data_IF_490056718264
#
_entry.id   IF_490056718264
#
_cell.length_a   1.000
_cell.length_b   1.000
_cell.length_c   1.000
_cell.angle_alpha   90.00
_cell.angle_beta   90.00
_cell.angle_gamma   90.00
#
_symmetry.space_group_name_H-M   'P 1'
#
loop_
_entity.id
_entity.type
_entity.pdbx_description
1 polymer ?
#
# COMPACT_ATOMS: atom_id res chain seq x y z
N UNK A 1 -7.70 22.48 -5.95
CA UNK A 1 -6.05 21.71 -5.39
C UNK A 1 -5.86 21.27 -6.75
N UNK A 2 -5.13 21.04 -7.23
CA UNK A 2 -4.38 20.86 -8.50
C UNK A 2 -4.10 19.06 -8.75
N UNK A 3 -3.74 18.60 -10.08
CA UNK A 3 -3.46 16.91 -9.67
C UNK A 3 -1.89 16.92 -8.72
N UNK A 4 -0.86 17.76 -9.08
CA UNK A 4 0.16 17.45 -8.66
C UNK A 4 0.05 17.28 -6.80
N UNK A 5 -0.92 18.24 -6.32
CA UNK A 5 -1.07 18.09 -5.00
C UNK A 5 -1.94 17.09 -4.42
N UNK A 6 -2.64 15.92 -5.54
CA UNK A 6 -3.08 14.72 -5.12
C UNK A 6 -1.54 13.85 -5.36
N UNK A 7 -0.53 13.78 -6.36
CA UNK A 7 0.05 13.08 -6.69
C UNK A 7 1.01 13.03 -6.00
N UNK A 8 1.32 14.27 -5.38
CA UNK A 8 1.73 14.03 -4.03
C UNK A 8 1.64 13.50 -2.95
N UNK A 9 0.24 13.52 -2.29
CA UNK A 9 -0.20 12.88 -1.01
C UNK A 9 -0.50 11.47 -1.53
N UNK A 10 -0.83 11.19 -3.01
CA UNK A 10 -0.51 9.66 -2.97
C UNK A 10 0.32 8.86 -2.64
N UNK A 11 1.87 9.87 -3.25
CA UNK A 11 3.16 9.08 -2.50
C UNK A 11 3.25 8.99 -1.26
N UNK A 12 3.11 10.08 -0.62
CA UNK A 12 2.88 10.39 0.66
C UNK A 12 2.17 9.08 1.39
N UNK A 13 1.03 8.77 1.10
CA UNK A 13 -0.24 7.51 1.22
C UNK A 13 0.71 6.22 0.74
N UNK A 14 1.18 6.30 -0.36
CA UNK A 14 2.51 5.29 -0.53
C UNK A 14 3.33 4.83 0.50
N UNK A 15 4.76 6.20 0.87
CA UNK A 15 5.69 5.90 1.87
C UNK A 15 4.77 4.97 2.98
N UNK A 16 3.93 5.59 3.95
CA UNK A 16 3.18 5.41 5.15
C UNK A 16 2.43 3.93 5.27
N UNK A 17 2.21 3.46 3.50
CA UNK A 17 1.85 2.11 3.54
C UNK A 17 3.12 0.92 3.61
N UNK A 18 3.78 1.34 2.59
CA UNK A 18 5.30 0.31 2.28
C UNK A 18 6.05 0.27 3.39
N UNK A 19 6.01 1.42 4.40
CA UNK A 19 7.39 1.53 5.46
C UNK A 19 6.58 0.63 6.37
N UNK A 20 4.96 0.79 6.76
CA UNK A 20 4.18 0.01 7.90
C UNK A 20 4.43 -1.36 7.89
N UNK A 21 4.58 -1.53 6.33
CA UNK A 21 4.16 -2.87 6.14
C UNK A 21 5.73 -3.67 6.25
N UNK A 22 7.03 -2.67 5.50
CA UNK A 22 7.98 -3.37 6.09
C UNK A 22 7.90 -3.39 7.47
N UNK A 23 7.90 -2.89 8.32
CA UNK A 23 8.23 -2.82 9.91
C UNK A 23 6.93 -4.09 10.53
N UNK A 24 5.90 -4.47 10.47
CA UNK A 24 5.13 -5.52 10.22
C UNK A 24 5.76 -7.12 9.81
N UNK A 25 6.31 -6.77 8.82
CA UNK A 25 6.57 -7.97 8.44
C UNK A 25 8.35 -8.48 8.74
N UNK A 26 9.10 -7.43 9.20
CA UNK A 26 10.54 -7.24 9.67
C UNK A 26 10.18 -7.88 11.58
N UNK A 27 8.79 -7.39 11.99
CA UNK A 27 8.59 -8.07 13.15
C UNK A 27 7.96 -9.80 13.13
N UNK A 28 7.50 -10.10 12.35
CA UNK A 28 7.10 -11.06 12.04
C UNK A 28 8.21 -11.93 11.66
N UNK A 29 9.18 -11.80 10.90
CA UNK A 29 10.43 -12.50 10.90
C UNK A 29 11.25 -12.49 12.46
N UNK A 30 11.47 -11.78 12.81
CA UNK A 30 12.26 -11.85 14.12
C UNK A 30 11.13 -12.51 15.36
N UNK A 31 10.09 -13.58 14.84
CA UNK A 31 9.45 -14.16 15.61
C UNK A 31 8.97 -13.38 17.16
N UNK A 32 8.73 -11.98 16.72
CA UNK A 32 8.62 -11.27 17.82
C UNK A 32 6.41 -11.34 18.08
N UNK A 33 6.08 -11.45 19.58
CA UNK A 33 4.90 -11.30 19.50
C UNK A 33 4.32 -9.93 19.43
N UNK A 34 3.58 -10.07 18.24
CA UNK A 34 3.00 -8.39 17.58
C UNK A 34 2.29 -7.90 18.33
N UNK A 35 2.03 -8.08 19.45
CA UNK A 35 0.99 -8.28 20.38
C UNK A 35 1.56 -7.16 21.91
N UNK A 36 3.39 -7.11 21.51
CA UNK A 36 4.39 -7.01 22.57
C UNK A 36 4.66 -5.33 22.59
N UNK A 37 4.88 -5.75 21.19
CA UNK A 37 5.73 -4.50 20.16
C UNK A 37 5.42 -3.31 20.95
N UNK A 38 5.91 -2.03 20.97
CA UNK A 38 4.78 -0.28 20.93
C UNK A 38 4.64 -0.25 19.54
N UNK A 39 5.70 -0.15 18.88
CA UNK A 39 5.49 -0.13 16.87
C UNK A 39 4.74 -0.29 16.40
N UNK A 40 3.88 -1.34 17.29
CA UNK A 40 2.48 -1.60 16.20
C UNK A 40 1.44 -0.86 16.25
N UNK A 41 1.56 -0.18 17.68
CA UNK A 41 0.22 1.31 17.55
C UNK A 41 0.58 1.91 16.07
N UNK A 42 2.11 2.53 16.08
CA UNK A 42 2.79 3.48 14.85
C UNK A 42 1.98 2.35 13.71
N UNK A 43 2.87 1.24 13.68
CA UNK A 43 2.66 0.66 12.40
C UNK A 43 0.80 0.79 11.69
N UNK A 44 -0.07 0.21 12.53
CA UNK A 44 -1.41 0.52 12.44
C UNK A 44 -1.81 1.29 11.70
N UNK A 45 -1.52 2.72 12.44
CA UNK A 45 -1.99 3.74 12.27
C UNK A 45 -1.52 4.84 10.87
N UNK A 46 -0.02 4.57 10.73
CA UNK A 46 0.60 4.74 9.75
C UNK A 46 0.20 4.09 8.18
N UNK A 47 -0.14 2.79 8.22
CA UNK A 47 -0.72 1.75 7.56
C UNK A 47 -2.27 2.22 7.19
N UNK A 48 -3.02 2.52 8.39
CA UNK A 48 -4.66 2.56 7.89
C UNK A 48 -4.72 4.00 7.23
N UNK A 49 -4.06 5.31 7.86
CA UNK A 49 -3.94 6.68 7.24
C UNK A 49 -2.98 7.09 6.02
N UNK A 50 -2.37 6.12 5.66
CA UNK A 50 -1.63 5.76 4.09
C UNK A 50 -2.46 5.06 3.16
N UNK A 51 -3.32 4.17 3.69
CA UNK A 51 -4.06 3.93 2.49
C UNK A 51 -5.49 4.53 2.62
N UNK A 52 -6.11 5.45 3.58
CA UNK A 52 -7.04 6.04 3.33
C UNK A 52 -6.27 7.54 2.38
N UNK A 53 -5.20 8.21 2.77
CA UNK A 53 -4.93 9.00 1.88
C UNK A 53 -4.47 8.61 0.69
N UNK A 54 -3.92 7.62 0.72
CA UNK A 54 -3.85 6.88 -0.91
C UNK A 54 -4.76 6.79 -1.77
N UNK A 55 -5.83 6.21 -1.33
CA UNK A 55 -7.44 6.29 -1.77
C UNK A 55 -7.65 7.48 -2.24
N UNK A 56 -7.85 8.52 -0.97
CA UNK A 56 -8.63 9.90 -1.83
C UNK A 56 -8.29 10.61 -2.59
N UNK A 57 -6.38 10.47 -2.44
CA UNK A 57 -5.24 10.98 -3.80
C UNK A 57 -5.58 10.44 -4.58
N UNK A 58 -6.39 9.82 -5.28
CA UNK A 58 -6.09 8.34 -6.13
C UNK A 58 -7.15 8.54 -6.89
N UNK A 59 -8.11 9.07 -5.97
CA UNK A 59 -9.84 9.30 -6.87
C UNK A 59 -9.62 10.83 -7.08
N UNK A 60 -9.07 12.19 -6.45
CA UNK A 60 -8.80 12.89 -6.45
C UNK A 60 -7.96 13.35 -8.09
N UNK A 61 -6.62 12.48 -8.23
CA UNK A 61 -6.12 12.26 -9.41
C UNK A 61 -6.86 11.98 -10.65
N UNK A 62 -7.46 10.93 -10.37
CA UNK A 62 -8.89 10.58 -11.53
C UNK A 62 -9.98 11.66 -11.46
N UNK A 63 -10.16 12.65 -10.94
CA UNK A 63 -10.98 13.09 -11.21
C UNK A 63 -10.83 14.85 -11.88
N UNK A 64 -9.29 14.82 -11.49
CA UNK A 64 -8.87 16.11 -12.43
C UNK A 64 -7.94 15.79 -13.21
N UNK A 65 -7.87 14.23 -13.67
CA UNK A 65 -7.75 14.19 -15.53
C UNK A 65 -9.00 13.40 -16.09
N UNK A 66 -9.99 13.63 -15.78
CA UNK A 66 -10.90 13.15 -16.63
C UNK A 66 -10.85 11.94 -17.06
N UNK A 67 -10.51 11.12 -16.71
CA UNK A 67 -10.31 9.65 -17.42
C UNK A 67 -10.79 8.66 -17.12
N UNK A 68 -12.02 8.44 -16.36
CA UNK A 68 -13.00 7.25 -15.89
C UNK A 68 -12.28 6.52 -15.02
N UNK A 69 -12.46 4.89 -15.43
CA UNK A 69 -11.72 3.66 -14.58
C UNK A 69 -11.43 3.02 -16.20
N UNK A 70 -10.29 3.26 -16.90
CA UNK A 70 -9.63 2.20 -17.58
C UNK A 70 -9.05 1.05 -16.64
N UNK A 71 -8.53 0.19 -17.53
CA UNK A 71 -8.35 -1.14 -16.41
C UNK A 71 -6.80 -1.19 -15.94
N UNK A 72 -6.09 -0.14 -16.24
CA UNK A 72 -5.03 -0.01 -15.09
C UNK A 72 -5.28 0.27 -14.36
N UNK A 73 -6.24 1.78 -13.83
CA UNK A 73 -6.75 2.17 -12.81
C UNK A 73 -7.65 1.16 -12.02
N UNK A 74 -8.26 0.20 -12.03
CA UNK A 74 -9.28 -1.45 -11.82
C UNK A 74 -7.97 -1.63 -11.42
N UNK A 75 -6.59 -2.15 -12.24
CA UNK A 75 -5.87 -3.20 -11.49
C UNK A 75 -5.13 -2.41 -10.59
N UNK A 76 -4.98 -1.31 -10.34
CA UNK A 76 -4.31 -0.86 -9.03
C UNK A 76 -5.13 -0.44 -7.97
N UNK A 77 -6.61 -0.29 -8.12
CA UNK A 77 -7.80 -0.68 -7.35
C UNK A 77 -7.61 -2.06 -6.37
N UNK A 78 -7.27 -2.51 -7.09
CA UNK A 78 -6.54 -4.38 -6.74
C UNK A 78 -5.96 -4.38 -5.83
N UNK A 79 -4.57 -3.74 -6.11
CA UNK A 79 -3.55 -3.79 -5.96
C UNK A 79 -3.55 -3.30 -4.56
N UNK A 80 -4.14 -2.33 -4.25
CA UNK A 80 -4.93 -1.30 -3.30
C UNK A 80 -5.15 -2.14 -2.11
N UNK A 81 -6.45 -2.93 -2.85
CA UNK A 81 -6.80 -3.88 -1.76
C UNK A 81 -6.00 -4.78 -1.26
N UNK A 82 -5.36 -5.58 -2.06
CA UNK A 82 -4.40 -6.23 -1.83
C UNK A 82 -3.15 -5.55 -0.73
N UNK A 83 -2.68 -5.00 -0.34
CA UNK A 83 -1.85 -4.10 0.48
C UNK A 83 -2.50 -3.77 1.40
N UNK A 84 -4.10 -3.43 1.41
CA UNK A 84 -4.72 -3.12 2.82
C UNK A 84 -5.08 -4.44 3.75
N UNK A 85 -4.36 -5.53 2.91
CA UNK A 85 -5.14 -7.29 3.94
C UNK A 85 -3.86 -7.91 3.96
N UNK A 86 -2.97 -7.45 3.29
CA UNK A 86 -2.03 -8.71 2.64
C UNK A 86 -0.93 -8.58 4.60
N UNK A 87 -0.73 -7.93 5.44
CA UNK A 87 -0.20 -7.53 6.67
C UNK A 87 -0.76 -8.49 7.57
N UNK A 88 -2.29 -9.11 7.32
CA UNK A 88 -2.36 -10.06 8.21
C UNK A 88 -2.01 -10.82 8.36
N UNK A 89 -1.52 -11.60 7.11
CA UNK A 89 -1.09 -13.00 6.57
C UNK A 89 0.12 -12.97 7.14
N UNK A 90 1.15 -11.71 6.97
CA UNK A 90 2.26 -12.00 7.89
C UNK A 90 2.22 -12.10 9.74
N UNK A 91 1.47 -11.45 9.88
CA UNK A 91 1.13 -11.22 11.67
C UNK A 91 0.61 -12.89 11.88
N UNK A 92 -0.43 -13.46 11.06
CA UNK A 92 -0.76 -15.18 11.52
C UNK A 92 -0.05 -16.04 11.03
N UNK A 93 0.74 -15.87 9.68
CA UNK A 93 1.39 -16.99 9.37
C UNK A 93 3.07 -16.66 9.28
N UNK A 94 3.21 -16.74 10.13
CA UNK A 94 4.81 -15.47 10.57
C UNK A 94 6.00 -16.82 9.04
N UNK A 95 5.99 -18.06 8.89
CA UNK A 95 6.54 -18.78 7.97
C UNK A 95 6.16 -18.06 6.16
N UNK A 96 5.11 -17.14 6.24
CA UNK A 96 4.77 -17.03 4.55
C UNK A 96 5.25 -15.39 5.04
N UNK A 97 5.91 -14.64 6.25
CA UNK A 97 6.70 -13.28 6.11
C UNK A 97 7.21 -12.64 4.96
N UNK A 98 8.53 -13.67 4.91
CA UNK A 98 9.30 -13.95 3.83
C UNK A 98 9.11 -13.52 2.34
N UNK A 99 7.85 -14.39 1.89
CA UNK A 99 6.61 -14.44 0.62
C UNK A 99 6.45 -13.25 0.36
N UNK A 100 5.72 -12.99 1.87
CA UNK A 100 4.56 -11.43 1.65
C UNK A 100 5.50 -10.33 1.53
N UNK A 101 7.10 -10.37 1.78
CA UNK A 101 7.52 -9.60 1.43
C UNK A 101 7.89 -9.52 0.40
N UNK A 102 8.34 -10.16 -0.37
CA UNK A 102 8.31 -10.14 -1.95
C UNK A 102 7.29 -10.06 -2.49
N UNK A 103 5.96 -10.20 -2.18
CA UNK A 103 4.60 -9.68 -3.24
C UNK A 103 4.07 -8.36 -2.85
N UNK A 104 4.76 -7.90 -1.35
CA UNK A 104 4.94 -6.18 -1.14
C UNK A 104 5.80 -5.84 -2.20
N UNK A 105 6.98 -6.03 -2.55
CA UNK A 105 7.69 -5.04 -3.92
C UNK A 105 7.11 -5.25 -4.73
N UNK A 106 6.86 -6.57 -5.36
CA UNK A 106 6.34 -6.69 -6.67
C UNK A 106 4.92 -6.25 -7.07
N UNK A 107 4.15 -6.05 -5.79
CA UNK A 107 2.67 -4.94 -5.76
C UNK A 107 2.93 -3.96 -6.29
N UNK A 108 4.16 -3.34 -5.48
CA UNK A 108 4.79 -2.33 -5.40
C UNK A 108 4.93 -1.50 -6.95
N UNK A 109 5.69 -2.37 -7.11
CA UNK A 109 6.49 -2.74 -8.73
C UNK A 109 5.00 -2.53 -10.05
N UNK A 110 4.65 -3.33 -10.00
CA UNK A 110 3.43 -3.61 -10.31
C UNK A 110 2.15 -2.60 -10.48
N UNK A 111 2.12 -1.97 -9.36
CA UNK A 111 1.57 -0.33 -9.31
C UNK A 111 2.30 0.77 -10.03
N UNK A 112 3.30 0.84 -10.13
CA UNK A 112 4.32 1.44 -10.92
C UNK A 112 4.22 1.46 -12.15
N UNK A 113 4.26 0.63 -12.12
CA UNK A 113 4.29 0.48 -14.15
C UNK A 113 2.99 0.14 -14.52
N UNK A 114 1.98 -0.38 -13.87
CA UNK A 114 0.80 0.26 -14.64
C UNK A 114 0.54 1.72 -14.47
N UNK A 115 1.33 2.48 -13.60
CA UNK A 115 0.70 4.14 -13.55
C UNK A 115 1.57 4.76 -14.95
N UNK A 116 2.75 4.41 -15.41
CA UNK A 116 3.27 4.92 -16.46
C UNK A 116 3.24 4.74 -17.51
N UNK A 117 2.88 2.96 -17.81
CA UNK A 117 2.30 2.39 -19.41
C UNK A 117 0.78 2.76 -19.63
N UNK A 118 -0.02 2.58 -18.86
CA UNK A 118 -1.32 2.73 -18.76
C UNK A 118 -1.95 1.91 -20.02
N UNK A 119 -1.66 0.32 -20.29
CA UNK A 119 -1.56 -0.08 -20.99
C UNK A 119 -3.32 -0.45 -21.58
N UNK A 120 -4.16 -0.59 -20.65
CA UNK A 120 -5.62 -0.65 -21.15
C UNK A 120 -6.65 -0.26 -20.17
#
# INVERSE_FOLDING_TARGET
MSFDFYKVMHFFGLFMVFSALGGQIAIALNGGDSKQQPARKWIGIYHGLGLFIMLVAGFGMIAKASIGFPGWIIGKMAIWIILGGIGAVAARKKNLAGMVWTIVILLGLTAAYLAHYKPF
#
